data_IF_520510739008
#
_entry.id   IF_520510739008
#
_cell.length_a   1.000
_cell.length_b   1.000
_cell.length_c   1.000
_cell.angle_alpha   90.00
_cell.angle_beta   90.00
_cell.angle_gamma   90.00
#
_symmetry.space_group_name_H-M   'P 1'
#
loop_
_entity.id
_entity.type
_entity.pdbx_description
1 polymer ?
#
# COMPACT_ATOMS: atom_id res chain seq x y z
N UNK A 1 -24.43 7.87 10.34
CA UNK A 1 -23.12 7.44 9.95
C UNK A 1 -23.18 6.53 10.20
N UNK A 2 -21.61 6.06 9.08
CA UNK A 2 -21.23 4.94 8.22
C UNK A 2 -20.17 4.71 8.90
N UNK A 3 -20.32 3.25 9.06
CA UNK A 3 -19.25 2.65 10.17
C UNK A 3 -18.36 1.55 9.46
N UNK A 4 -17.11 1.34 9.25
CA UNK A 4 -16.51 0.13 8.31
C UNK A 4 -16.41 -0.65 9.49
N UNK A 5 -16.60 -2.18 9.03
CA UNK A 5 -16.32 -3.46 10.11
C UNK A 5 -15.21 -3.47 10.75
N UNK A 6 -14.80 -4.39 12.10
CA UNK A 6 -13.90 -4.37 12.58
C UNK A 6 -12.59 -5.20 11.96
N UNK A 7 -11.19 -5.07 11.84
CA UNK A 7 -10.18 -5.14 11.33
C UNK A 7 -10.05 -6.16 12.13
N UNK A 8 -9.79 -7.90 11.55
CA UNK A 8 -9.15 -8.85 12.53
C UNK A 8 -8.10 -9.76 11.15
N UNK A 9 -7.91 -10.48 12.69
CA UNK A 9 -6.21 -11.17 11.70
C UNK A 9 -6.53 -12.01 10.76
N UNK A 10 -5.79 -12.05 9.41
CA UNK A 10 -6.16 -13.16 8.32
C UNK A 10 -7.09 -12.06 7.43
N UNK A 11 -7.34 -10.66 8.12
CA UNK A 11 -8.14 -9.54 7.08
C UNK A 11 -7.00 -9.18 5.85
N UNK A 12 -7.94 -8.79 4.46
CA UNK A 12 -6.75 -8.20 3.31
C UNK A 12 -6.68 -6.50 4.17
N UNK A 13 -5.67 -6.35 3.74
CA UNK A 13 -4.86 -5.12 3.85
C UNK A 13 -4.84 -4.20 2.60
N UNK A 14 -5.25 -3.45 1.71
CA UNK A 14 -5.28 -3.08 0.44
C UNK A 14 -4.63 -1.90 0.83
N UNK A 15 -3.31 -1.42 0.08
CA UNK A 15 -2.72 0.17 0.00
C UNK A 15 -2.53 0.73 -1.40
N UNK A 16 -2.04 2.08 -1.05
CA UNK A 16 -2.31 3.03 -2.26
C UNK A 16 -1.01 3.60 -2.10
N UNK A 17 -1.02 4.35 -3.46
CA UNK A 17 0.06 5.32 -3.64
C UNK A 17 -0.65 6.54 -4.43
N UNK A 18 -1.45 8.05 -3.86
CA UNK A 18 -2.47 8.88 -3.82
C UNK A 18 -1.13 10.22 -4.57
N UNK A 19 0.14 9.97 -4.22
CA UNK A 19 0.53 11.31 -4.22
C UNK A 19 2.36 10.78 -4.51
N UNK A 20 2.97 11.13 -3.29
CA UNK A 20 4.80 10.52 -3.73
C UNK A 20 4.97 8.74 -4.00
N UNK A 21 5.86 8.76 -4.90
CA UNK A 21 6.17 7.35 -5.35
C UNK A 21 6.97 6.47 -4.07
N UNK A 22 6.28 6.47 -2.79
CA UNK A 22 7.61 5.84 -2.17
C UNK A 22 7.81 4.48 -1.84
N UNK A 23 7.11 3.53 -2.84
CA UNK A 23 7.00 2.22 -2.78
C UNK A 23 7.76 2.09 -4.45
N UNK A 24 8.48 2.95 -5.14
CA UNK A 24 9.34 3.02 -6.05
C UNK A 24 11.18 3.59 -5.46
N UNK A 25 10.76 4.36 -4.49
CA UNK A 25 11.66 5.57 -4.16
C UNK A 25 12.37 4.58 -2.80
N UNK A 26 11.88 4.07 -2.21
CA UNK A 26 12.55 3.26 -1.04
C UNK A 26 11.79 2.27 -0.90
N UNK A 27 12.05 1.28 -1.58
CA UNK A 27 12.27 -0.07 -1.49
C UNK A 27 12.27 -0.91 -0.74
N UNK A 28 13.16 -0.65 0.36
CA UNK A 28 13.61 -1.61 1.30
C UNK A 28 12.81 -1.18 2.42
N UNK A 29 12.33 -0.38 2.49
CA UNK A 29 11.19 -0.03 3.57
C UNK A 29 10.15 -0.31 3.39
N UNK A 30 9.79 -0.16 1.93
CA UNK A 30 8.34 -0.74 1.69
C UNK A 30 8.22 -2.18 1.76
N UNK A 31 9.52 -2.96 1.40
CA UNK A 31 9.35 -4.41 1.35
C UNK A 31 9.12 -5.05 2.73
N UNK A 32 9.82 -4.69 3.57
CA UNK A 32 9.62 -4.95 5.40
C UNK A 32 8.68 -4.56 6.26
N UNK A 33 7.66 -3.52 5.13
CA UNK A 33 6.58 -3.20 5.92
C UNK A 33 5.39 -4.05 5.43
N UNK A 34 5.43 -4.36 4.34
CA UNK A 34 4.71 -6.51 3.72
C UNK A 34 4.88 -7.00 4.70
N UNK A 35 6.39 -7.48 4.79
CA UNK A 35 6.67 -8.07 5.82
C UNK A 35 6.04 -8.17 6.82
N UNK A 36 6.33 -6.97 7.27
CA UNK A 36 5.64 -6.92 8.89
C UNK A 36 4.20 -6.93 9.39
N UNK A 37 3.19 -6.48 7.91
CA UNK A 37 1.69 -7.22 8.12
C UNK A 37 1.60 -8.41 7.94
N UNK A 38 2.14 -9.17 7.10
CA UNK A 38 2.04 -11.08 6.79
C UNK A 38 2.34 -11.73 8.21
N UNK A 39 3.54 -11.19 8.48
CA UNK A 39 3.93 -11.70 9.24
C UNK A 39 2.83 -11.11 11.17
N UNK A 40 2.58 -10.37 10.52
CA UNK A 40 1.57 -10.12 11.86
C UNK A 40 -0.31 -10.82 11.43
N UNK A 41 -0.32 -11.47 10.83
CA UNK A 41 -1.12 -12.93 9.72
C UNK A 41 -2.46 -11.77 8.89
N UNK A 42 -1.73 -10.69 8.46
CA UNK A 42 -2.61 -10.08 7.31
C UNK A 42 -2.31 -10.84 6.25
N UNK A 43 -3.41 -10.48 5.19
CA UNK A 43 -3.15 -10.47 3.63
C UNK A 43 -2.79 -9.21 2.88
N UNK A 44 -1.95 -8.46 1.95
CA UNK A 44 -1.21 -6.98 1.48
C UNK A 44 -1.76 -7.18 0.23
N UNK A 45 -2.61 -6.28 0.13
CA UNK A 45 -2.95 -6.51 -1.52
C UNK A 45 -2.49 -4.86 -2.38
N UNK A 46 -1.40 -5.13 -3.06
CA UNK A 46 -0.91 -3.72 -4.00
C UNK A 46 -2.01 -3.40 -4.80
N UNK A 47 -1.97 -2.15 -4.66
CA UNK A 47 -2.83 -1.07 -5.55
C UNK A 47 -1.96 -0.53 -6.84
N UNK A 48 -2.40 -0.67 -7.99
CA UNK A 48 -2.02 -0.68 -9.45
C UNK A 48 -1.11 0.28 -9.46
N UNK A 49 -0.62 1.59 -8.58
CA UNK A 49 0.37 2.39 -8.99
C UNK A 49 1.79 1.70 -8.05
N UNK A 50 1.50 0.54 -7.49
CA UNK A 50 2.76 -0.23 -6.47
C UNK A 50 4.08 -0.37 -7.38
N UNK A 51 5.21 0.59 -7.39
CA UNK A 51 6.63 0.67 -7.86
C UNK A 51 6.55 1.78 -8.97
N UNK A 52 5.61 2.37 -9.54
CA UNK A 52 5.18 3.40 -10.41
C UNK A 52 5.75 4.78 -9.86
N UNK A 53 6.24 5.73 -10.81
CA UNK A 53 6.52 6.84 -10.38
C UNK A 53 6.36 7.92 -11.70
N UNK A 54 6.32 8.87 -11.55
CA UNK A 54 5.82 9.71 -12.19
C UNK A 54 6.88 11.22 -11.63
N UNK A 55 7.89 11.03 -11.69
CA UNK A 55 8.42 12.14 -10.77
C UNK A 55 7.94 12.55 -9.36
N UNK A 56 7.92 13.33 -9.55
CA UNK A 56 7.11 13.87 -7.43
C UNK A 56 6.37 12.98 -7.09
N UNK A 57 5.33 11.97 -7.51
CA UNK A 57 4.01 11.48 -7.45
C UNK A 57 3.75 9.86 -8.14
N UNK A 58 3.05 9.67 -7.85
CA UNK A 58 2.91 7.82 -8.23
C UNK A 58 2.24 7.91 -9.40
N UNK A 59 1.41 8.68 -10.71
CA UNK A 59 1.22 8.78 -11.39
C UNK A 59 0.26 10.06 -11.65
N UNK A 60 -0.19 9.92 -12.90
CA UNK A 60 -1.72 11.19 -12.82
C UNK A 60 -2.84 11.09 -12.01
N UNK A 61 -3.92 12.52 -11.97
CA UNK A 61 -4.55 12.21 -11.28
C UNK A 61 -5.77 11.14 -11.39
N UNK A 62 -6.09 10.93 -12.51
CA UNK A 62 -6.60 9.73 -12.91
C UNK A 62 -6.76 8.68 -12.90
N UNK A 63 -5.55 8.09 -12.48
CA UNK A 63 -5.08 6.92 -12.08
C UNK A 63 -5.06 6.78 -10.82
#
# INVERSE_FOLDING_TARGET
MILPKKLSVGDTIGFFSSSAPATAFAPTRFARSVSYLENKGYKVKAGILTGKSDFYRSGTIMQ
#
